data_IF_877557707347
#
_entry.id   IF_877557707347
#
_cell.length_a   1.000
_cell.length_b   1.000
_cell.length_c   1.000
_cell.angle_alpha   90.00
_cell.angle_beta   90.00
_cell.angle_gamma   90.00
#
_symmetry.space_group_name_H-M   'P 1'
#
loop_
_entity.id
_entity.type
_entity.pdbx_description
1 polymer ?
#
# COMPACT_ATOMS: atom_id res chain seq x y z
N UNK A 1 47.13 -14.31 -18.77
CA UNK A 1 46.46 -13.19 -17.53
C UNK A 1 45.84 -12.18 -18.07
N UNK A 2 44.27 -11.68 -18.20
CA UNK A 2 44.04 -10.65 -19.20
C UNK A 2 43.71 -9.55 -17.79
N UNK A 3 44.22 -9.01 -17.63
CA UNK A 3 43.87 -7.68 -16.65
C UNK A 3 42.64 -6.95 -17.22
N UNK A 4 41.46 -7.34 -16.64
CA UNK A 4 40.25 -6.27 -16.65
C UNK A 4 40.62 -4.97 -16.74
N UNK A 5 39.88 -4.04 -17.78
CA UNK A 5 39.75 -2.55 -17.37
C UNK A 5 38.96 -2.30 -16.38
N UNK A 6 39.57 -1.52 -15.38
CA UNK A 6 38.44 -1.12 -14.39
C UNK A 6 37.22 -0.15 -15.40
N UNK A 7 36.15 -0.39 -15.26
CA UNK A 7 34.93 0.78 -16.10
C UNK A 7 35.46 1.97 -14.99
N UNK A 8 35.17 3.17 -15.88
CA UNK A 8 35.52 4.17 -15.31
C UNK A 8 34.34 4.22 -14.37
N UNK A 9 34.14 4.95 -12.62
CA UNK A 9 33.01 5.21 -11.89
C UNK A 9 32.53 6.15 -12.63
N UNK A 10 30.70 6.49 -12.47
CA UNK A 10 30.05 7.18 -12.51
C UNK A 10 30.47 8.52 -11.69
N UNK A 11 30.62 9.71 -12.95
CA UNK A 11 30.38 11.03 -12.86
C UNK A 11 29.78 11.51 -11.33
N UNK A 12 30.67 12.04 -10.92
CA UNK A 12 30.10 12.41 -9.35
C UNK A 12 29.51 13.66 -9.73
N UNK A 13 28.10 14.40 -8.98
CA UNK A 13 27.23 14.80 -8.61
C UNK A 13 28.08 16.05 -8.27
N UNK A 14 28.97 16.42 -8.80
CA UNK A 14 29.89 17.81 -8.54
C UNK A 14 31.23 18.19 -9.56
N UNK A 15 30.60 18.06 -10.87
CA UNK A 15 30.92 18.81 -11.94
C UNK A 15 30.08 19.85 -12.36
N UNK A 16 30.38 21.32 -12.54
CA UNK A 16 29.01 22.36 -12.72
C UNK A 16 29.28 22.04 -14.19
N UNK A 17 27.38 22.17 -14.88
CA UNK A 17 26.74 21.76 -15.74
C UNK A 17 27.94 23.28 -16.23
N UNK A 18 28.38 22.57 -17.47
CA UNK A 18 29.27 23.09 -18.49
C UNK A 18 29.11 24.58 -18.99
N UNK A 19 29.59 25.82 -18.66
CA UNK A 19 29.27 27.33 -19.21
C UNK A 19 29.17 27.51 -20.33
N UNK A 20 28.08 26.95 -20.39
CA UNK A 20 27.06 27.62 -22.65
C UNK A 20 25.70 26.62 -21.67
N UNK A 21 24.92 27.04 -21.36
CA UNK A 21 23.29 27.03 -20.75
C UNK A 21 22.91 28.25 -21.13
N UNK A 22 22.68 28.47 -22.21
CA UNK A 22 22.07 30.22 -22.66
C UNK A 22 21.13 30.57 -21.44
N UNK A 23 21.16 31.02 -20.89
CA UNK A 23 21.00 32.01 -20.43
C UNK A 23 19.87 32.61 -20.94
N UNK A 24 18.87 32.34 -21.84
CA UNK A 24 17.34 32.68 -21.50
C UNK A 24 16.70 33.26 -20.62
N UNK A 25 16.68 34.86 -20.23
CA UNK A 25 16.55 35.10 -19.42
C UNK A 25 14.90 34.91 -18.68
N UNK A 26 15.05 33.59 -17.74
CA UNK A 26 13.60 32.81 -17.37
C UNK A 26 13.20 34.07 -16.49
N UNK A 27 12.15 35.19 -16.58
CA UNK A 27 11.48 35.96 -16.46
C UNK A 27 11.15 35.53 -14.96
N UNK A 28 12.15 36.54 -13.85
CA UNK A 28 11.56 35.96 -12.66
C UNK A 28 10.47 37.21 -11.86
N UNK A 29 9.52 37.08 -11.21
CA UNK A 29 8.88 35.95 -11.00
C UNK A 29 8.31 35.32 -12.35
N UNK A 30 8.06 33.88 -12.70
CA UNK A 30 7.54 33.48 -13.36
C UNK A 30 6.09 34.30 -13.68
N UNK A 31 5.94 33.91 -15.29
CA UNK A 31 3.87 34.66 -14.88
C UNK A 31 3.57 33.68 -14.33
N UNK A 32 2.12 34.24 -13.65
CA UNK A 32 1.25 33.70 -13.49
C UNK A 32 0.99 32.61 -14.32
N UNK A 33 0.41 31.07 -13.37
CA UNK A 33 -0.78 30.20 -14.16
C UNK A 33 -1.77 31.02 -15.21
N UNK A 34 -2.34 30.18 -16.15
CA UNK A 34 -3.24 30.30 -17.01
C UNK A 34 -4.76 30.00 -15.89
N UNK A 35 -5.70 31.10 -16.19
CA UNK A 35 -6.63 30.39 -15.80
C UNK A 35 -6.95 28.70 -16.19
N UNK A 36 -7.49 28.28 -16.83
CA UNK A 36 -7.35 27.13 -17.06
C UNK A 36 -6.79 25.86 -16.00
N UNK A 37 -5.28 26.61 -16.37
CA UNK A 37 -3.88 25.39 -15.74
C UNK A 37 -4.60 25.48 -14.42
N UNK A 38 -4.62 26.65 -13.58
CA UNK A 38 -5.46 27.10 -11.68
C UNK A 38 -6.66 26.08 -12.00
N UNK A 39 -7.71 26.13 -12.73
CA UNK A 39 -8.88 25.29 -12.64
C UNK A 39 -8.78 24.13 -12.44
N UNK A 40 -7.63 23.54 -13.53
CA UNK A 40 -7.22 22.04 -13.54
C UNK A 40 -6.59 21.53 -12.02
N UNK A 41 -5.79 22.45 -11.26
CA UNK A 41 -4.58 21.98 -10.00
C UNK A 41 -5.77 22.22 -8.98
N UNK A 42 -6.84 22.79 -9.03
CA UNK A 42 -7.88 23.20 -7.82
C UNK A 42 -8.66 21.72 -8.34
N UNK A 43 -9.13 21.46 -9.28
CA UNK A 43 -10.20 20.81 -9.31
C UNK A 43 -9.19 19.11 -9.12
N UNK A 44 -8.20 18.88 -9.78
CA UNK A 44 -7.39 17.62 -9.10
C UNK A 44 -7.38 17.22 -8.15
N UNK A 45 -6.59 18.69 -7.46
CA UNK A 45 -6.23 18.86 -5.79
C UNK A 45 -7.96 18.18 -5.59
N UNK A 46 -8.93 18.55 -5.44
CA UNK A 46 -9.97 18.02 -4.92
C UNK A 46 -10.90 17.04 -5.06
N UNK A 47 -10.15 16.57 -6.11
CA UNK A 47 -10.41 14.76 -6.87
C UNK A 47 -9.33 13.95 -5.84
N UNK A 48 -8.29 14.38 -5.86
CA UNK A 48 -7.66 13.82 -5.20
C UNK A 48 -7.44 13.67 -3.31
N UNK A 49 -8.06 14.45 -3.08
CA UNK A 49 -8.70 14.53 -1.48
C UNK A 49 -9.94 14.47 -1.26
N UNK A 50 -10.81 13.44 -2.34
CA UNK A 50 -12.06 13.25 -1.90
C UNK A 50 -11.75 11.99 -1.05
N UNK A 51 -12.60 11.95 -0.36
CA UNK A 51 -12.35 10.82 0.65
C UNK A 51 -12.75 9.53 -0.01
N UNK A 52 -13.25 9.22 -0.95
CA UNK A 52 -13.54 8.01 -1.84
C UNK A 52 -11.97 7.90 -2.39
N UNK A 53 -10.96 8.78 -2.65
CA UNK A 53 -9.93 8.34 -2.80
C UNK A 53 -8.75 7.77 -2.70
N UNK A 54 -8.85 7.99 -0.85
CA UNK A 54 -8.16 7.73 -0.19
C UNK A 54 -8.47 6.73 0.81
N UNK A 55 -9.50 6.79 1.38
CA UNK A 55 -10.23 6.76 2.78
C UNK A 55 -9.35 4.74 2.57
N UNK A 56 -8.92 4.64 3.72
CA UNK A 56 -8.22 3.10 4.06
C UNK A 56 -9.55 2.26 5.36
N UNK A 57 -9.49 1.10 4.73
CA UNK A 57 -9.95 0.34 5.82
C UNK A 57 -9.08 -0.95 6.45
N UNK A 58 -9.36 -1.54 7.31
CA UNK A 58 -8.38 -2.86 7.35
C UNK A 58 -9.30 -4.34 6.65
N UNK A 59 -8.37 -4.97 6.50
CA UNK A 59 -8.49 -6.47 5.86
C UNK A 59 -8.88 -7.51 6.98
N UNK A 60 -10.22 -7.74 6.76
CA UNK A 60 -10.11 -8.91 8.49
C UNK A 60 -9.67 -9.85 8.03
N UNK A 61 -8.77 -10.40 6.89
CA UNK A 61 -7.83 -11.52 6.96
C UNK A 61 -6.30 -11.67 7.31
N UNK A 62 -5.80 -10.06 6.74
CA UNK A 62 -4.04 -9.97 7.38
C UNK A 62 -4.17 -8.96 8.12
N UNK A 63 -5.13 -8.11 8.60
CA UNK A 63 -5.29 -7.16 9.37
C UNK A 63 -4.52 -5.55 9.02
N UNK A 64 -4.26 -5.85 7.56
CA UNK A 64 -3.45 -4.76 7.13
C UNK A 64 -4.73 -3.39 6.95
N UNK A 65 -3.92 -2.16 6.57
CA UNK A 65 -4.69 -0.83 5.98
C UNK A 65 -4.75 -1.45 4.16
N UNK A 66 -5.85 -0.92 4.07
CA UNK A 66 -5.81 -0.58 2.26
C UNK A 66 -6.81 0.17 1.77
N UNK A 67 -7.06 1.00 0.71
CA UNK A 67 -7.59 2.01 0.13
C UNK A 67 -9.01 1.23 -0.07
N UNK A 68 -10.02 1.64 0.38
CA UNK A 68 -11.65 0.95 0.26
C UNK A 68 -11.67 0.80 -0.97
N UNK A 69 -10.99 1.41 -1.94
CA UNK A 69 -11.31 0.83 -3.59
C UNK A 69 -11.30 -0.42 -3.90
N UNK A 70 -10.09 -0.91 -2.90
CA UNK A 70 -9.43 -2.35 -2.75
C UNK A 70 -9.80 -3.46 -1.94
N UNK A 71 -10.91 -2.83 -1.31
CA UNK A 71 -11.71 -3.52 -0.64
C UNK A 71 -12.96 -4.34 -0.83
N UNK A 72 -13.00 -5.64 -0.84
CA UNK A 72 -14.74 -6.31 -0.86
C UNK A 72 -15.18 -6.43 0.39
N UNK A 73 -16.49 -5.85 0.62
CA UNK A 73 -17.09 -6.43 2.18
C UNK A 73 -17.31 -8.02 2.57
N UNK A 74 -17.05 -8.29 3.18
CA UNK A 74 -16.97 -9.34 4.33
C UNK A 74 -18.02 -10.71 3.42
N UNK A 75 -19.18 -9.70 3.15
CA UNK A 75 -20.74 -10.60 2.79
C UNK A 75 -20.41 -10.99 1.49
N UNK A 76 -19.93 -9.95 0.64
CA UNK A 76 -19.68 -10.43 -0.66
C UNK A 76 -18.42 -10.76 -1.34
N UNK A 77 -17.79 -11.84 -0.63
CA UNK A 77 -16.61 -12.71 -1.26
C UNK A 77 -16.88 -14.16 -1.14
N UNK A 78 -16.35 -14.46 -2.45
CA UNK A 78 -16.73 -16.10 -2.77
C UNK A 78 -16.57 -16.99 -2.30
N UNK A 79 -15.40 -16.57 -1.68
CA UNK A 79 -14.18 -17.95 -0.79
C UNK A 79 -14.85 -18.40 0.06
N UNK A 80 -14.38 -20.28 0.59
CA UNK A 80 -15.01 -20.67 2.03
C UNK A 80 -13.94 -20.14 2.99
N UNK A 81 -14.76 -19.71 4.09
CA UNK A 81 -14.19 -19.32 5.49
C UNK A 81 -13.52 -20.16 6.17
N UNK A 82 -13.85 -21.59 5.80
CA UNK A 82 -13.41 -22.53 6.81
C UNK A 82 -11.74 -23.00 6.03
N UNK A 83 -11.04 -21.99 4.88
CA UNK A 83 -9.86 -22.21 4.46
C UNK A 83 -9.13 -21.60 5.29
N UNK A 84 -9.47 -20.63 6.42
CA UNK A 84 -8.76 -20.12 7.20
C UNK A 84 -8.98 -20.68 8.73
N UNK A 85 -9.27 -21.68 9.12
CA UNK A 85 -9.53 -23.10 10.60
C UNK A 85 -8.55 -23.44 10.04
N UNK A 86 -7.34 -22.85 11.20
CA UNK A 86 -6.10 -23.59 11.21
C UNK A 86 -5.89 -23.75 12.84
N UNK A 87 -5.66 -25.39 12.91
CA UNK A 87 -5.36 -25.80 14.44
C UNK A 87 -4.14 -25.21 14.65
N UNK A 88 -3.83 -24.52 16.20
CA UNK A 88 -2.48 -24.12 16.53
C UNK A 88 -2.00 -23.07 16.37
N UNK A 89 -2.28 -22.48 15.25
CA UNK A 89 -1.93 -20.84 14.85
C UNK A 89 -2.57 -20.00 16.22
N UNK A 90 -3.19 -19.94 16.40
CA UNK A 90 -3.95 -18.66 17.89
C UNK A 90 -3.98 -19.28 18.74
N UNK A 91 -3.68 -18.11 19.70
CA UNK A 91 -3.68 -18.25 21.27
C UNK A 91 -4.42 -17.31 21.79
N UNK A 92 -5.07 -18.12 23.45
CA UNK A 92 -6.17 -17.11 24.10
C UNK A 92 -4.99 -16.73 25.12
N UNK A 93 -5.58 -15.52 25.69
CA UNK A 93 -4.33 -14.86 26.48
C UNK A 93 -4.72 -15.55 27.53
N UNK A 94 -4.04 -15.92 28.59
CA UNK A 94 -3.75 -16.69 30.06
C UNK A 94 -3.74 -15.40 30.81
N UNK A 95 -4.41 -15.08 31.97
CA UNK A 95 -4.35 -13.87 33.09
C UNK A 95 -3.61 -14.37 34.03
N UNK A 96 -2.94 -15.93 34.29
CA UNK A 96 -2.80 -16.99 35.28
C UNK A 96 -1.95 -17.70 34.74
N UNK A 97 -0.63 -17.89 35.24
CA UNK A 97 0.56 -18.97 35.04
C UNK A 97 -0.36 -20.76 34.99
N UNK A 98 -0.99 -20.83 35.61
CA UNK A 98 -2.05 -21.81 35.98
C UNK A 98 -2.86 -22.42 34.38
N UNK A 99 -3.37 -20.88 33.90
CA UNK A 99 -4.09 -21.18 32.30
C UNK A 99 -3.44 -22.02 31.10
N UNK A 100 -4.62 -22.86 30.77
CA UNK A 100 -3.96 -24.06 29.71
C UNK A 100 -3.82 -23.00 28.25
N UNK A 101 -2.39 -23.47 27.58
CA UNK A 101 -3.09 -23.01 26.57
C UNK A 101 -3.77 -23.48 25.36
N UNK A 102 -4.90 -22.90 24.89
CA UNK A 102 -6.03 -23.07 24.17
C UNK A 102 -5.34 -22.08 22.85
N UNK A 103 -6.31 -22.51 21.63
CA UNK A 103 -6.10 -21.71 20.25
C UNK A 103 -7.50 -20.92 20.55
N UNK A 104 -8.06 -20.21 19.71
CA UNK A 104 -8.99 -19.60 19.27
C UNK A 104 -10.22 -20.71 18.44
N UNK A 105 -11.57 -21.01 18.30
CA UNK A 105 -12.09 -21.85 17.61
C UNK A 105 -12.65 -21.22 16.09
N UNK A 106 -12.34 -22.10 15.40
CA UNK A 106 -13.40 -20.78 13.93
C UNK A 106 -12.03 -20.24 13.28
N UNK A 107 -12.42 -19.88 12.50
CA UNK A 107 -11.53 -19.06 11.09
C UNK A 107 -10.69 -17.91 11.85
N UNK A 108 -9.45 -17.95 11.31
CA UNK A 108 -7.99 -16.92 12.41
C UNK A 108 -8.63 -15.34 11.06
N UNK A 109 -9.37 -14.15 12.25
CA UNK A 109 -9.80 -12.96 11.28
C UNK A 109 -9.83 -12.19 12.47
N UNK A 110 -9.57 -10.76 11.93
CA UNK A 110 -10.02 -9.28 12.63
C UNK A 110 -10.92 -9.51 12.76
N UNK A 111 -12.37 -9.63 13.76
CA UNK A 111 -13.53 -9.64 13.54
C UNK A 111 -14.27 -8.17 13.75
N UNK A 112 -13.21 -6.83 13.95
CA UNK A 112 -13.34 -5.33 14.11
C UNK A 112 -13.89 -5.17 12.29
N UNK A 113 -13.01 -5.77 11.74
CA UNK A 113 -12.75 -5.39 10.25
C UNK A 113 -13.81 -6.16 9.00
N UNK A 114 -14.51 -5.05 8.37
CA UNK A 114 -15.61 -5.82 7.85
C UNK A 114 -15.09 -5.70 6.44
N UNK A 115 -14.38 -6.24 5.89
CA UNK A 115 -13.86 -6.12 4.19
C UNK A 115 -12.61 -6.98 4.46
N UNK A 116 -12.16 -7.25 2.86
CA UNK A 116 -10.63 -8.21 2.44
C UNK A 116 -10.06 -7.42 1.22
N UNK A 117 -9.14 -7.32 1.70
CA UNK A 117 -8.20 -6.76 0.30
C UNK A 117 -8.29 -7.73 -0.67
N UNK A 118 -7.83 -7.24 -1.61
CA UNK A 118 -7.78 -7.74 -3.19
C UNK A 118 -6.65 -9.12 -3.20
N UNK A 119 -5.63 -8.69 -2.51
CA UNK A 119 -4.35 -9.79 -1.94
C UNK A 119 -4.80 -10.83 -1.75
N UNK A 120 -6.01 -10.99 -0.19
CA UNK A 120 -5.88 -12.07 0.69
C UNK A 120 -7.39 -12.71 -0.29
N UNK A 121 -8.42 -11.38 -0.77
CA UNK A 121 -9.53 -12.52 -1.91
C UNK A 121 -8.57 -13.23 -3.01
N UNK A 122 -8.27 -13.12 -3.37
CA UNK A 122 -7.31 -13.79 -4.74
C UNK A 122 -6.68 -15.28 -4.47
N UNK A 123 -6.14 -14.99 -3.17
CA UNK A 123 -5.48 -16.12 -2.71
C UNK A 123 -6.41 -17.48 -1.90
N UNK A 124 -7.54 -16.67 -1.24
CA UNK A 124 -8.34 -17.48 -0.83
C UNK A 124 -9.28 -18.38 -1.83
N UNK A 125 -9.37 -17.18 -2.77
CA UNK A 125 -10.28 -17.96 -4.32
C UNK A 125 -9.68 -19.09 -4.97
N UNK A 126 -7.99 -18.89 -4.36
CA UNK A 126 -7.37 -20.51 -4.84
C UNK A 126 -7.37 -21.33 -4.27
N UNK A 127 -7.66 -21.46 -2.74
CA UNK A 127 -7.87 -22.41 -2.01
C UNK A 127 -6.20 -22.37 -1.79
N UNK A 128 -5.78 -20.83 -1.25
CA UNK A 128 -4.45 -20.88 -0.39
C UNK A 128 -4.37 -20.18 0.66
N UNK A 129 -4.19 -20.17 1.59
CA UNK A 129 -4.19 -19.14 2.82
C UNK A 129 -3.49 -18.17 2.41
N UNK A 130 -3.55 -16.94 2.68
CA UNK A 130 -2.42 -15.72 2.68
C UNK A 130 -1.87 -15.55 4.15
#
# INVERSE_FOLDING_TARGET
MQSAAREPLPRTWNEPPDASVSTQELEFPPKPASEELRHKIISGFCNDIDPSSFEEAGCTVCGLLARKSCLTPKQDVMFDWDLLIVDDVTRKERSLEGDPIESWDGPVVDELCDYVCTECEEQLLKGSIP
#
